data_IF_559073755208
#
_entry.id   IF_559073755208
#
_cell.length_a   1.000
_cell.length_b   1.000
_cell.length_c   1.000
_cell.angle_alpha   90.00
_cell.angle_beta   90.00
_cell.angle_gamma   90.00
#
_symmetry.space_group_name_H-M   'P 1'
#
loop_
_entity.id
_entity.type
_entity.pdbx_description
1 polymer ?
#
# COMPACT_ATOMS: atom_id res chain seq x y z
N UNK A 1 21.97 8.25 17.89
CA UNK A 1 20.95 8.70 18.50
C UNK A 1 20.07 7.94 19.35
N UNK A 2 19.56 8.12 19.98
CA UNK A 2 18.44 7.44 20.69
C UNK A 2 17.29 8.04 21.02
N UNK A 3 16.50 7.04 20.36
CA UNK A 3 14.79 7.48 21.04
C UNK A 3 14.46 6.66 22.07
N UNK A 4 13.86 6.80 23.27
CA UNK A 4 12.93 6.19 23.72
C UNK A 4 11.63 6.56 23.80
N UNK A 5 10.85 5.84 23.46
CA UNK A 5 9.38 5.79 23.21
C UNK A 5 8.71 4.92 24.34
N UNK A 6 7.60 5.56 24.58
CA UNK A 6 6.33 5.33 25.48
C UNK A 6 6.16 3.94 25.33
N UNK A 7 5.74 3.40 24.28
CA UNK A 7 5.77 1.97 23.82
C UNK A 7 6.19 1.81 22.75
N UNK A 8 6.93 0.35 22.52
CA UNK A 8 7.36 0.27 21.37
C UNK A 8 6.39 -1.45 20.72
N UNK A 9 6.17 -1.79 19.72
CA UNK A 9 5.75 -3.22 18.70
C UNK A 9 6.75 -3.14 18.47
N UNK A 10 7.72 -4.92 18.82
CA UNK A 10 9.10 -5.33 18.16
C UNK A 10 8.61 -6.07 16.99
N UNK A 11 7.45 -7.06 17.25
CA UNK A 11 6.60 -7.68 16.52
C UNK A 11 5.17 -7.88 16.99
N UNK A 12 3.94 -8.57 16.76
CA UNK A 12 2.71 -8.72 17.03
C UNK A 12 2.65 -9.29 17.88
N UNK A 13 3.98 -10.31 18.92
CA UNK A 13 3.90 -11.09 19.91
C UNK A 13 4.41 -10.23 20.99
N UNK A 14 5.59 -9.28 20.77
CA UNK A 14 6.35 -8.95 21.41
C UNK A 14 6.18 -7.42 21.68
N UNK A 15 5.48 -6.96 22.78
CA UNK A 15 5.40 -5.06 22.73
C UNK A 15 6.37 -5.05 24.12
N UNK A 16 6.90 -3.53 24.07
CA UNK A 16 8.29 -3.16 25.44
C UNK A 16 7.81 -1.70 25.88
N UNK A 17 7.58 -1.29 27.38
CA UNK A 17 7.26 0.07 27.63
C UNK A 17 8.80 0.37 27.60
N UNK A 18 8.82 1.68 27.31
CA UNK A 18 10.26 2.66 27.40
C UNK A 18 11.23 1.87 26.43
N UNK A 19 10.96 1.44 25.30
CA UNK A 19 11.70 1.12 24.32
C UNK A 19 12.85 1.91 24.07
N UNK A 20 14.20 1.48 23.94
CA UNK A 20 14.94 2.32 23.27
C UNK A 20 15.39 1.64 22.30
N UNK A 21 15.42 2.73 21.10
CA UNK A 21 15.72 2.63 19.55
C UNK A 21 17.21 3.07 19.66
N UNK A 22 17.87 2.69 18.50
CA UNK A 22 19.07 3.57 18.34
C UNK A 22 18.85 3.82 16.19
N UNK A 23 18.91 4.84 16.65
CA UNK A 23 18.80 5.37 15.09
C UNK A 23 20.03 6.08 14.87
N UNK A 24 20.11 6.06 13.10
CA UNK A 24 21.12 6.90 12.72
C UNK A 24 21.70 8.30 12.75
N UNK A 25 22.46 9.12 13.13
CA UNK A 25 22.51 10.50 12.93
C UNK A 25 23.48 10.58 14.95
N UNK A 26 23.84 11.88 15.03
CA UNK A 26 24.61 12.08 15.94
C UNK A 26 23.76 13.02 16.90
N UNK A 27 22.85 13.19 16.81
CA UNK A 27 22.23 13.84 17.89
C UNK A 27 21.59 13.32 19.41
N UNK A 28 21.48 14.17 20.00
CA UNK A 28 20.86 13.84 21.45
C UNK A 28 20.07 12.80 21.94
N UNK A 29 20.19 11.86 22.70
CA UNK A 29 18.90 11.32 23.32
C UNK A 29 17.87 11.80 23.69
N UNK A 30 16.68 11.08 22.59
CA UNK A 30 15.40 11.89 23.09
C UNK A 30 14.74 11.24 23.80
N UNK A 31 13.29 11.52 25.12
CA UNK A 31 12.41 10.48 25.76
C UNK A 31 11.76 11.66 25.58
N UNK A 32 10.58 10.36 24.43
CA UNK A 32 9.29 10.50 24.12
C UNK A 32 8.47 9.53 24.60
N UNK A 33 7.77 9.73 26.57
CA UNK A 33 7.02 9.02 26.92
C UNK A 33 5.62 8.70 26.32
N UNK A 34 5.20 10.04 25.67
CA UNK A 34 3.65 10.03 24.85
C UNK A 34 3.57 9.35 23.44
N UNK A 35 4.05 8.26 23.36
CA UNK A 35 4.72 7.84 21.75
C UNK A 35 3.99 6.13 21.77
N UNK A 36 4.23 5.21 20.39
CA UNK A 36 4.20 3.85 20.42
C UNK A 36 5.18 4.16 19.21
N UNK A 37 6.14 3.34 19.29
CA UNK A 37 7.12 2.69 17.62
C UNK A 37 6.50 1.44 17.48
N UNK A 38 6.54 1.24 15.84
CA UNK A 38 6.44 0.63 15.00
C UNK A 38 7.30 0.15 13.88
N UNK A 39 7.30 -0.47 13.51
CA UNK A 39 7.35 -0.88 11.80
C UNK A 39 6.58 -0.03 10.64
N UNK A 40 7.53 0.87 9.77
CA UNK A 40 6.40 1.21 8.61
C UNK A 40 5.27 0.59 8.37
N UNK A 41 4.55 0.64 7.79
CA UNK A 41 3.25 0.15 7.25
C UNK A 41 3.55 -0.61 5.74
N UNK A 42 3.10 -1.42 5.62
CA UNK A 42 2.95 -2.39 3.94
C UNK A 42 2.32 -2.43 3.35
N UNK A 43 1.45 -1.19 2.28
CA UNK A 43 0.23 -1.38 1.16
C UNK A 43 0.94 -2.17 -0.12
N UNK A 44 0.04 -3.66 0.65
CA UNK A 44 0.49 -4.56 -0.61
C UNK A 44 -0.27 -4.70 -1.64
N UNK A 45 -0.62 -3.11 -1.66
CA UNK A 45 -1.44 -3.41 -3.39
C UNK A 45 -1.78 -2.07 -3.75
N UNK A 46 -1.29 -0.82 -5.04
CA UNK A 46 -2.24 -0.08 -5.06
C UNK A 46 -1.38 -0.26 -6.61
N UNK A 47 -1.93 1.35 -7.51
CA UNK A 47 -1.70 1.77 -8.74
C UNK A 47 -1.50 3.64 -8.56
N UNK A 48 -0.13 3.17 -8.13
CA UNK A 48 0.34 4.96 -7.47
C UNK A 48 -0.06 5.55 -8.96
N UNK A 49 -0.31 5.44 -10.13
CA UNK A 49 -0.72 6.36 -11.08
C UNK A 49 -1.98 7.03 -11.28
N UNK A 50 -2.57 6.37 -10.78
CA UNK A 50 -4.44 5.69 -10.35
C UNK A 50 -5.07 6.87 -9.38
N UNK A 51 -3.78 7.18 -8.79
CA UNK A 51 -4.38 7.88 -6.77
C UNK A 51 -4.66 9.55 -7.17
N UNK A 52 -4.29 10.24 -8.95
CA UNK A 52 -4.86 11.22 -8.99
C UNK A 52 -6.49 11.55 -9.27
N UNK A 53 -7.09 10.42 -10.05
CA UNK A 53 -8.38 10.47 -10.69
C UNK A 53 -9.40 10.20 -9.33
N UNK A 54 -10.63 10.51 -9.43
CA UNK A 54 -11.38 10.62 -8.41
C UNK A 54 -12.48 9.33 -8.71
N UNK A 55 -12.72 8.52 -7.50
CA UNK A 55 -14.06 7.65 -7.77
C UNK A 55 -14.73 7.39 -8.60
N UNK A 56 -14.80 6.00 -9.56
CA UNK A 56 -16.38 6.33 -10.86
C UNK A 56 -16.24 5.13 -11.19
N UNK A 57 -17.72 5.53 -11.68
CA UNK A 57 -18.33 4.05 -11.90
C UNK A 57 -20.12 4.32 -11.17
N UNK A 58 -20.77 4.67 -12.33
CA UNK A 58 -22.47 5.17 -12.09
C UNK A 58 -22.87 3.78 -11.80
N UNK A 59 -22.74 2.89 -13.00
CA UNK A 59 -23.41 2.26 -12.82
C UNK A 59 -23.56 0.65 -11.60
N UNK A 60 -22.87 0.98 -10.62
CA UNK A 60 -22.83 0.20 -9.46
C UNK A 60 -23.90 0.07 -8.82
N UNK A 61 -23.80 -1.76 -8.25
CA UNK A 61 -22.39 -2.60 -8.15
C UNK A 61 -22.43 -2.89 -9.50
N UNK A 62 -21.23 -2.85 -9.81
CA UNK A 62 -21.29 -4.04 -11.31
C UNK A 62 -20.69 -5.76 -10.93
N UNK A 63 -21.25 -6.43 -11.88
CA UNK A 63 -21.15 -7.96 -11.60
C UNK A 63 -19.65 -8.28 -11.28
N UNK A 64 -18.62 -7.69 -12.28
CA UNK A 64 -16.83 -7.70 -11.83
C UNK A 64 -16.28 -6.37 -12.60
N UNK A 65 -15.32 -6.16 -12.29
CA UNK A 65 -14.26 -5.66 -12.77
C UNK A 65 -14.28 -5.40 -14.27
N UNK A 66 -14.65 -6.53 -14.85
CA UNK A 66 -14.38 -5.84 -16.30
C UNK A 66 -15.23 -5.41 -17.10
N UNK A 67 -16.37 -5.80 -16.49
CA UNK A 67 -17.93 -5.18 -16.71
C UNK A 67 -17.85 -3.29 -16.59
N UNK A 68 -16.67 -3.50 -15.12
CA UNK A 68 -16.62 -1.74 -14.91
C UNK A 68 -15.51 -0.83 -15.77
N UNK A 69 -14.37 -1.83 -16.30
CA UNK A 69 -13.62 -1.37 -17.19
C UNK A 69 -14.07 -0.89 -18.25
N UNK A 70 -15.05 -1.67 -19.41
CA UNK A 70 -15.95 -1.58 -20.06
C UNK A 70 -16.71 -0.44 -20.24
N UNK A 71 -17.36 0.04 -19.40
CA UNK A 71 -18.44 0.94 -18.85
C UNK A 71 -17.69 2.33 -18.73
N UNK A 72 -16.60 2.27 -18.20
CA UNK A 72 -15.43 3.23 -17.99
C UNK A 72 -14.91 3.95 -19.24
N UNK A 73 -14.79 3.01 -20.06
CA UNK A 73 -13.99 3.56 -21.58
C UNK A 73 -14.39 4.86 -22.10
N UNK A 74 -15.77 5.17 -22.17
CA UNK A 74 -15.95 6.28 -22.62
C UNK A 74 -15.65 7.74 -21.26
N UNK A 75 -15.73 7.41 -20.14
CA UNK A 75 -15.59 8.36 -18.94
C UNK A 75 -14.95 9.46 -19.16
N UNK A 76 -14.98 10.73 -18.82
CA UNK A 76 -14.30 11.44 -18.31
C UNK A 76 -12.61 11.07 -17.68
N UNK A 77 -12.96 10.18 -16.89
CA UNK A 77 -11.93 9.97 -15.82
C UNK A 77 -10.93 8.99 -16.75
N UNK A 78 -11.20 8.51 -17.04
CA UNK A 78 -10.95 7.22 -17.82
C UNK A 78 -9.88 7.91 -19.22
N UNK A 79 -10.36 8.81 -19.89
CA UNK A 79 -10.06 9.74 -20.85
C UNK A 79 -9.02 10.75 -20.29
N UNK A 80 -9.25 10.97 -19.05
CA UNK A 80 -7.95 11.89 -18.90
C UNK A 80 -6.92 10.84 -18.31
N UNK A 81 -6.95 10.01 -17.81
CA UNK A 81 -6.58 9.12 -16.77
C UNK A 81 -5.14 8.22 -18.54
N UNK A 82 -5.79 8.22 -19.62
CA UNK A 82 -5.10 7.50 -20.74
C UNK A 82 -4.00 8.69 -21.12
N UNK A 83 -4.60 9.99 -21.17
CA UNK A 83 -3.36 10.93 -21.76
C UNK A 83 -2.10 10.93 -21.14
N UNK A 84 -1.92 10.16 -19.67
CA UNK A 84 -0.60 10.03 -18.68
C UNK A 84 -0.24 8.41 -19.06
N UNK A 85 -0.95 8.03 -19.06
CA UNK A 85 -0.44 6.42 -18.49
C UNK A 85 -0.47 5.47 -20.18
N UNK A 86 -0.87 6.25 -21.08
CA UNK A 86 -0.75 5.45 -22.54
C UNK A 86 0.52 6.21 -23.55
N UNK A 87 1.48 6.52 -23.09
CA UNK A 87 1.98 7.24 -24.02
C UNK A 87 2.94 5.97 -25.78
N UNK A 88 2.76 6.95 -26.66
CA UNK A 88 3.00 5.79 -27.92
C UNK A 88 2.55 4.76 -28.28
N UNK A 89 1.77 4.44 -27.21
CA UNK A 89 0.90 2.79 -27.26
C UNK A 89 1.44 2.15 -26.32
N UNK A 90 2.22 2.83 -25.70
CA UNK A 90 3.04 1.86 -23.97
C UNK A 90 2.72 2.67 -23.08
N UNK A 91 3.09 1.97 -22.34
CA UNK A 91 2.58 1.92 -20.41
C UNK A 91 4.28 2.62 -20.20
N UNK A 92 4.25 3.88 -20.13
CA UNK A 92 5.12 4.46 -19.34
C UNK A 92 5.52 5.69 -18.70
N UNK A 93 5.82 5.10 -17.58
CA UNK A 93 5.92 6.00 -15.75
C UNK A 93 6.65 6.73 -15.60
N UNK A 94 7.79 6.52 -16.86
CA UNK A 94 8.96 7.87 -16.73
C UNK A 94 8.18 8.81 -17.62
N UNK A 95 7.41 9.03 -18.32
CA UNK A 95 7.07 10.21 -18.89
C UNK A 95 6.50 11.50 -17.74
N UNK A 96 7.17 12.58 -18.37
CA UNK A 96 7.01 13.87 -17.02
C UNK A 96 5.73 13.41 -16.28
N UNK A 97 4.78 13.59 -17.11
CA UNK A 97 3.55 13.51 -16.15
C UNK A 97 3.12 12.74 -15.61
N UNK A 98 2.92 11.41 -16.20
CA UNK A 98 2.89 10.22 -15.41
C UNK A 98 3.81 10.07 -14.24
N UNK A 99 4.92 10.37 -14.45
CA UNK A 99 5.71 9.95 -13.12
C UNK A 99 5.50 11.17 -12.27
N UNK A 100 5.07 12.55 -12.25
CA UNK A 100 4.64 13.49 -11.11
C UNK A 100 3.24 12.37 -10.61
N UNK A 101 2.50 12.61 -11.26
CA UNK A 101 1.35 11.59 -10.62
C UNK A 101 1.51 10.65 -9.62
N UNK A 102 2.51 9.72 -10.67
CA UNK A 102 2.71 8.25 -9.75
C UNK A 102 3.32 8.78 -8.19
N UNK A 103 4.55 9.88 -8.23
CA UNK A 103 5.08 9.99 -7.11
C UNK A 103 3.87 10.70 -5.98
N UNK A 104 2.80 11.84 -6.45
CA UNK A 104 1.47 11.64 -6.14
C UNK A 104 0.54 10.70 -4.92
N UNK A 105 0.78 9.58 -5.80
CA UNK A 105 0.20 8.45 -5.34
C UNK A 105 0.97 7.68 -4.12
N UNK A 106 2.71 7.94 -4.53
CA UNK A 106 2.95 7.38 -3.55
C UNK A 106 3.48 8.60 -1.97
N UNK A 107 3.32 9.51 -2.28
CA UNK A 107 3.29 10.66 -1.21
C UNK A 107 1.53 10.26 -0.27
N UNK A 108 0.28 9.79 -1.36
CA UNK A 108 -0.80 9.17 -0.64
C UNK A 108 -0.34 8.05 0.72
N UNK A 109 0.44 7.18 0.38
CA UNK A 109 1.22 6.74 0.67
C UNK A 109 2.06 7.19 1.88
N UNK A 110 2.80 7.27 1.74
CA UNK A 110 3.42 7.79 2.84
C UNK A 110 3.02 9.03 4.30
N UNK A 111 2.12 9.42 3.75
CA UNK A 111 1.12 10.52 5.03
C UNK A 111 0.32 9.89 5.50
N UNK A 112 0.10 8.46 5.40
CA UNK A 112 -0.70 7.47 5.88
C UNK A 112 0.32 6.47 7.14
N UNK A 113 1.35 6.68 7.04
CA UNK A 113 2.30 6.08 8.03
C UNK A 113 3.32 4.35 6.93
N UNK A 114 2.61 4.40 5.48
CA UNK A 114 3.33 2.98 5.00
C UNK A 114 4.69 3.76 4.14
N UNK A 115 5.60 2.99 4.44
CA UNK A 115 6.88 2.84 4.10
C UNK A 115 7.04 1.99 2.49
N UNK A 116 6.34 1.29 2.25
CA UNK A 116 6.22 0.42 1.42
C UNK A 116 5.07 0.52 1.03
N UNK A 117 5.04 0.49 -0.41
CA UNK A 117 3.97 0.25 -0.97
C UNK A 117 4.18 -0.62 -2.60
N UNK A 118 3.43 -1.93 -2.65
CA UNK A 118 3.20 -2.35 -4.18
C UNK A 118 2.60 -1.35 -4.97
N UNK A 119 3.45 -1.28 -5.95
CA UNK A 119 2.69 -0.64 -6.97
C UNK A 119 2.41 -1.50 -8.44
N UNK A 120 0.63 -1.93 -8.49
CA UNK A 120 0.31 -2.85 -9.24
C UNK A 120 0.61 -2.40 -10.99
N UNK A 121 1.88 -2.41 -11.36
CA UNK A 121 2.09 -1.68 -12.60
C UNK A 121 3.04 -2.52 -13.54
N UNK A 122 3.19 -2.66 -15.26
CA UNK A 122 4.23 -3.28 -15.68
C UNK A 122 5.42 -3.00 -14.74
N UNK A 123 6.63 -3.47 -14.91
CA UNK A 123 7.88 -3.31 -14.74
C UNK A 123 8.49 -1.99 -15.28
N UNK A 124 8.99 -0.64 -14.85
CA UNK A 124 9.35 -0.09 -15.16
C UNK A 124 11.38 0.33 -15.26
N UNK A 125 11.59 0.92 -15.64
CA UNK A 125 13.24 1.42 -15.40
C UNK A 125 13.34 2.07 -14.03
N UNK A 126 14.50 2.04 -13.44
CA UNK A 126 15.42 2.08 -12.47
C UNK A 126 14.44 3.32 -11.81
N UNK A 127 14.79 4.32 -12.94
CA UNK A 127 14.68 5.70 -11.89
C UNK A 127 13.17 6.17 -11.96
N UNK A 128 12.54 5.39 -11.99
CA UNK A 128 10.63 5.29 -11.58
C UNK A 128 10.93 4.98 -9.95
N UNK A 129 11.64 3.90 -9.87
CA UNK A 129 11.33 3.24 -8.15
C UNK A 129 12.69 4.54 -7.65
N UNK A 130 13.48 4.96 -8.27
CA UNK A 130 14.54 5.19 -7.55
C UNK A 130 14.16 7.02 -6.87
N UNK A 131 13.23 7.57 -8.09
CA UNK A 131 13.04 9.00 -7.32
C UNK A 131 11.54 8.99 -6.84
N UNK A 132 10.92 7.78 -5.90
CA UNK A 132 9.68 7.91 -5.31
C UNK A 132 10.09 8.03 -3.98
N UNK A 133 9.20 8.95 -2.87
CA UNK A 133 9.58 9.64 -1.63
C UNK A 133 9.69 8.17 -0.92
N UNK A 134 9.01 6.71 -0.95
CA UNK A 134 8.92 5.63 -0.57
C UNK A 134 8.94 4.46 -1.41
N UNK A 135 9.43 3.46 -0.27
CA UNK A 135 10.30 2.12 -1.31
C UNK A 135 8.85 1.67 -1.68
N UNK A 136 9.10 1.64 -2.96
CA UNK A 136 8.14 0.86 -4.00
C UNK A 136 9.14 -0.51 -4.57
N UNK A 137 8.50 -1.73 -4.40
CA UNK A 137 9.46 -3.11 -4.89
C UNK A 137 9.13 -3.10 -6.00
N UNK A 138 10.69 -3.66 -6.61
CA UNK A 138 10.91 -3.41 -8.08
C UNK A 138 11.17 -5.17 -8.60
N UNK A 139 11.12 -5.98 -7.31
CA UNK A 139 11.45 -7.52 -8.10
C UNK A 139 10.24 -7.86 -7.26
N UNK A 140 9.33 -8.28 -8.65
CA UNK A 140 8.04 -8.71 -8.74
C UNK A 140 8.10 -9.05 -10.12
N UNK A 141 7.22 -10.06 -10.43
CA UNK A 141 6.38 -10.37 -11.78
C UNK A 141 4.96 -10.22 -11.51
N UNK A 142 4.18 -10.16 -12.60
CA UNK A 142 2.66 -9.38 -12.42
C UNK A 142 1.95 -9.95 -13.88
N UNK A 143 0.26 -9.86 -13.64
CA UNK A 143 -0.36 -10.24 -14.76
C UNK A 143 -1.63 -9.48 -14.42
N UNK A 144 -1.95 -8.57 -15.28
CA UNK A 144 -3.06 -7.99 -14.71
C UNK A 144 -4.56 -8.79 -14.40
N UNK A 145 -4.78 -9.47 -15.55
CA UNK A 145 -5.95 -10.56 -14.44
C UNK A 145 -5.86 -11.84 -16.09
N UNK A 146 -6.13 -12.84 -15.04
CA UNK A 146 -6.78 -14.30 -15.91
C UNK A 146 -7.41 -13.60 -17.63
N UNK A 147 -8.64 -13.54 -16.91
CA UNK A 147 -9.56 -12.68 -18.60
C UNK A 147 -9.21 -12.02 -19.40
N UNK A 148 -8.42 -10.69 -18.61
CA UNK A 148 -8.07 -9.42 -20.01
C UNK A 148 -6.52 -9.86 -20.50
N UNK A 149 -5.99 -10.61 -19.41
CA UNK A 149 -4.30 -10.53 -19.56
C UNK A 149 -3.34 -9.28 -19.31
N UNK A 150 -2.59 -9.79 -20.37
CA UNK A 150 -2.32 -8.22 -19.81
C UNK A 150 -1.79 -7.06 -20.58
N UNK A 151 -3.38 -6.41 -20.78
CA UNK A 151 -3.31 -5.60 -22.19
C UNK A 151 -2.72 -3.98 -21.49
N UNK A 152 -2.13 -3.66 -20.54
CA UNK A 152 -0.80 -2.63 -20.31
C UNK A 152 0.39 -3.35 -20.35
N UNK A 153 0.88 -3.95 -20.39
CA UNK A 153 2.30 -4.66 -20.79
C UNK A 153 2.66 -5.86 -20.09
N UNK A 154 3.78 -6.44 -20.67
CA UNK A 154 4.23 -8.02 -19.96
C UNK A 154 3.79 -8.77 -20.56
N UNK A 155 4.60 -9.90 -20.19
CA UNK A 155 4.63 -11.58 -20.80
C UNK A 155 2.99 -12.09 -21.06
N UNK A 156 3.17 -13.28 -21.16
CA UNK A 156 1.53 -14.21 -20.50
C UNK A 156 1.78 -14.47 -19.13
N UNK A 157 0.79 -15.00 -18.63
CA UNK A 157 0.68 -15.00 -17.47
C UNK A 157 1.57 -16.19 -16.96
N UNK A 158 1.71 -17.31 -17.85
CA UNK A 158 2.79 -18.65 -17.92
C UNK A 158 4.32 -17.87 -17.94
N UNK A 159 4.65 -17.35 -19.08
CA UNK A 159 5.67 -16.56 -18.91
C UNK A 159 6.41 -16.26 -17.52
N UNK A 160 4.85 -15.20 -16.95
CA UNK A 160 5.52 -14.19 -15.82
C UNK A 160 6.17 -14.95 -14.61
N UNK A 161 4.94 -16.00 -14.83
CA UNK A 161 5.14 -17.09 -13.55
C UNK A 161 6.56 -17.95 -13.67
N UNK A 162 6.56 -18.33 -14.99
CA UNK A 162 7.66 -18.72 -14.98
C UNK A 162 9.53 -17.87 -14.68
N UNK A 163 9.21 -16.51 -15.13
CA UNK A 163 10.38 -15.48 -14.62
C UNK A 163 10.25 -15.04 -13.27
N UNK A 164 9.28 -15.61 -12.35
CA UNK A 164 9.32 -15.16 -10.77
C UNK A 164 10.34 -16.41 -10.45
N UNK A 165 10.48 -17.43 -10.85
CA UNK A 165 11.64 -18.46 -10.41
C UNK A 165 10.85 -19.10 -8.70
N UNK A 166 9.71 -18.73 -8.71
CA UNK A 166 9.30 -19.15 -7.24
C UNK A 166 10.23 -18.24 -6.55
N UNK A 167 10.96 -16.79 -6.63
CA UNK A 167 12.09 -16.34 -5.44
C UNK A 167 11.69 -14.90 -5.19
N UNK A 168 10.46 -14.46 -6.32
CA UNK A 168 9.49 -13.19 -6.00
C UNK A 168 7.99 -13.47 -5.96
N UNK A 169 7.14 -12.62 -5.70
CA UNK A 169 6.03 -12.58 -5.89
C UNK A 169 5.65 -12.70 -7.31
N UNK A 170 4.48 -13.52 -7.75
CA UNK A 170 3.50 -13.40 -8.76
C UNK A 170 2.36 -12.64 -8.71
N UNK A 171 1.84 -11.46 -9.09
CA UNK A 171 0.80 -10.97 -8.77
C UNK A 171 -0.81 -10.22 -9.77
N UNK A 172 -1.65 -10.71 -9.21
CA UNK A 172 -2.58 -10.70 -10.03
C UNK A 172 -3.91 -10.49 -9.39
N UNK A 173 -4.94 -9.62 -10.73
CA UNK A 173 -6.15 -9.35 -9.94
C UNK A 173 -6.94 -10.74 -10.21
N UNK A 174 -7.82 -10.78 -9.12
CA UNK A 174 -8.78 -12.97 -9.84
C UNK A 174 -10.23 -12.42 -8.53
N UNK A 175 -11.00 -13.07 -9.48
CA UNK A 175 -11.82 -13.00 -8.62
C UNK A 175 -12.79 -11.52 -7.98
N UNK A 176 -13.08 -10.66 -9.11
CA UNK A 176 -13.00 -8.94 -8.41
C UNK A 176 -14.76 -9.17 -9.14
N UNK A 177 -15.21 -10.03 -8.57
CA UNK A 177 -16.49 -10.01 -8.82
C UNK A 177 -17.57 -10.89 -8.01
N UNK A 178 -19.04 -10.96 -8.90
CA UNK A 178 -19.69 -12.12 -8.10
C UNK A 178 -20.70 -13.00 -9.32
N UNK A 179 -20.03 -12.83 -10.25
CA UNK A 179 -20.37 -13.53 -11.71
C UNK A 179 -19.94 -14.86 -11.66
N UNK A 180 -20.22 -15.69 -12.83
CA UNK A 180 -20.01 -17.07 -13.65
C UNK A 180 -18.44 -16.76 -13.78
N UNK A 181 -17.88 -15.63 -14.36
CA UNK A 181 -16.62 -15.11 -15.12
C UNK A 181 -16.05 -15.10 -13.92
N UNK A 182 -16.39 -14.39 -12.80
CA UNK A 182 -15.16 -14.50 -11.78
C UNK A 182 -15.34 -15.28 -10.89
N UNK A 183 -16.01 -16.38 -10.81
CA UNK A 183 -16.21 -18.03 -10.02
C UNK A 183 -15.44 -18.62 -10.90
N UNK A 184 -15.01 -18.08 -12.12
CA UNK A 184 -14.18 -19.29 -12.82
C UNK A 184 -12.81 -19.02 -12.69
N UNK A 185 -12.13 -17.71 -12.54
CA UNK A 185 -11.21 -17.56 -12.70
C UNK A 185 -10.06 -17.84 -11.44
N UNK A 186 -10.59 -18.63 -10.65
CA UNK A 186 -9.63 -19.46 -9.65
C UNK A 186 -9.23 -20.65 -10.24
N UNK A 187 -10.43 -21.77 -10.50
CA UNK A 187 -10.25 -22.52 -11.44
C UNK A 187 -9.52 -22.54 -12.74
N UNK A 188 -9.81 -21.69 -13.38
CA UNK A 188 -8.89 -21.06 -14.53
C UNK A 188 -6.81 -21.28 -14.30
N UNK A 189 -6.61 -20.43 -12.74
CA UNK A 189 -5.44 -20.35 -12.74
C UNK A 189 -4.89 -21.48 -11.84
N UNK A 190 -5.43 -22.16 -11.32
CA UNK A 190 -5.04 -23.63 -10.73
C UNK A 190 -4.64 -24.63 -12.26
N UNK A 191 -5.89 -24.68 -13.36
CA UNK A 191 -5.57 -25.14 -14.57
C UNK A 191 -4.18 -25.02 -15.09
N UNK A 192 -3.91 -23.54 -15.26
CA UNK A 192 -2.57 -23.21 -15.66
C UNK A 192 -1.33 -23.48 -15.09
N UNK A 193 -1.62 -23.79 -13.95
CA UNK A 193 -0.50 -24.17 -12.81
C UNK A 193 -0.12 -23.03 -12.37
N UNK A 194 -0.93 -21.66 -12.07
CA UNK A 194 -0.20 -20.54 -12.02
C UNK A 194 -0.51 -20.31 -10.33
N UNK A 195 -1.64 -21.16 -9.43
CA UNK A 195 -1.75 -21.12 -7.84
C UNK A 195 -0.27 -22.13 -7.43
N UNK A 196 0.51 -21.03 -6.90
CA UNK A 196 2.17 -21.66 -6.41
C UNK A 196 1.99 -20.77 -5.45
N UNK A 197 3.05 -21.34 -4.25
CA UNK A 197 2.99 -20.09 -2.93
C UNK A 197 3.95 -18.84 -2.93
N UNK A 198 3.93 -18.53 -4.22
CA UNK A 198 4.63 -17.31 -4.53
C UNK A 198 3.35 -16.50 -5.27
N UNK A 199 2.52 -17.33 -5.04
CA UNK A 199 1.33 -16.24 -6.06
C UNK A 199 0.71 -15.34 -4.97
N UNK A 200 0.12 -14.17 -5.43
CA UNK A 200 -0.45 -13.55 -4.69
C UNK A 200 -2.17 -12.71 -5.54
N UNK A 201 -2.88 -13.08 -5.00
CA UNK A 201 -4.28 -12.56 -5.79
C UNK A 201 -4.60 -11.47 -4.97
N UNK A 202 -5.34 -10.62 -5.95
CA UNK A 202 -5.99 -9.10 -5.16
C UNK A 202 -7.46 -9.74 -5.68
N UNK A 203 -8.17 -9.01 -4.41
CA UNK A 203 -9.69 -8.90 -4.14
C UNK A 203 -9.89 -10.71 -3.89
N UNK A 204 -10.00 -10.90 -4.45
CA UNK A 204 -10.98 -12.71 -4.08
C UNK A 204 -12.02 -13.11 -3.91
N UNK A 205 -12.74 -11.35 -4.35
CA UNK A 205 -14.48 -11.70 -3.75
C UNK A 205 -15.15 -12.69 -3.87
N UNK A 206 -14.67 -13.50 -5.27
CA UNK A 206 -15.64 -14.60 -5.99
C UNK A 206 -15.00 -15.90 -5.02
N UNK A 207 -14.01 -16.12 -4.44
CA UNK A 207 -13.40 -18.08 -4.01
C UNK A 207 -14.97 -18.02 -2.74
N UNK A 208 -14.52 -19.42 -3.07
CA UNK A 208 -15.50 -20.38 -2.49
C UNK A 208 -14.52 -20.59 -1.03
N UNK A 209 -14.94 -20.83 -0.15
CA UNK A 209 -14.43 -22.00 0.96
C UNK A 209 -13.50 -23.18 0.47
N UNK A 210 -13.82 -23.70 -0.36
CA UNK A 210 -12.76 -24.80 -0.65
C UNK A 210 -11.40 -24.51 -1.48
N UNK A 211 -11.65 -22.95 -2.29
CA UNK A 211 -10.49 -22.46 -2.94
C UNK A 211 -9.50 -21.72 -1.64
N UNK A 212 -10.38 -20.99 -0.96
CA UNK A 212 -9.61 -20.55 0.67
C UNK A 212 -8.80 -21.08 1.05
N UNK A 213 -9.39 -22.65 1.50
CA UNK A 213 -8.36 -23.94 1.94
C UNK A 213 -7.17 -23.96 1.05
N UNK A 214 -7.91 -24.68 -0.66
CA UNK A 214 -6.90 -24.77 -1.06
C UNK A 214 -5.51 -23.33 -1.69
N UNK A 215 -5.81 -22.37 -1.22
CA UNK A 215 -4.61 -21.08 -1.61
C UNK A 215 -3.64 -21.56 0.22
N UNK A 216 -4.57 -21.35 0.95
CA UNK A 216 -4.01 -21.83 2.07
C UNK A 216 -2.78 -22.34 2.77
N UNK A 217 -3.66 -24.14 2.03
CA UNK A 217 -2.74 -25.03 1.65
C UNK A 217 -1.35 -25.10 1.02
N UNK A 218 -1.40 -24.00 -0.18
CA UNK A 218 -0.62 -24.20 -1.32
C UNK A 218 0.32 -22.98 -0.41
N UNK A 219 -0.06 -22.25 0.63
CA UNK A 219 0.88 -20.75 0.88
C UNK A 219 0.94 -19.77 0.06
N UNK A 220 -0.11 -19.60 -0.78
CA UNK A 220 -0.43 -18.50 -1.58
C UNK A 220 -1.29 -17.34 -0.69
N UNK A 221 -1.03 -16.20 -1.26
CA UNK A 221 -1.87 -14.99 -0.69
C UNK A 221 -2.49 -14.61 -1.17
N UNK A 222 -3.88 -14.10 -0.04
CA UNK A 222 -4.91 -13.36 -0.72
C UNK A 222 -4.27 -11.78 -0.54
N UNK A 223 -4.51 -10.32 -1.52
CA UNK A 223 -4.94 -9.48 -1.08
C UNK A 223 -5.96 -8.84 -1.04
N UNK A 224 -6.53 -8.32 -0.12
CA UNK A 224 -8.09 -8.12 0.69
C UNK A 224 -8.00 -6.09 0.08
N UNK A 225 -8.96 -5.92 -0.46
CA UNK A 225 -8.71 -4.25 -0.48
C UNK A 225 -10.20 -4.21 -0.05
N UNK A 226 -10.83 -3.74 0.78
CA UNK A 226 -12.33 -3.93 1.40
C UNK A 226 -13.12 -2.71 0.83
N UNK A 227 -12.43 -1.59 1.18
CA UNK A 227 -12.67 -0.11 0.52
C UNK A 227 -13.35 -0.34 -1.29
N UNK A 228 -12.22 -0.71 -2.26
CA UNK A 228 -12.42 -1.09 -3.56
C UNK A 228 -13.81 -1.95 -4.08
N UNK A 229 -13.31 -3.05 -3.20
CA UNK A 229 -14.41 -4.70 -3.29
C UNK A 229 -15.80 -3.73 -2.99
N UNK A 230 -16.16 -3.03 -1.59
CA UNK A 230 -17.56 -2.30 -1.60
C UNK A 230 -18.09 -1.81 -2.51
N UNK A 231 -17.09 -1.03 -2.64
CA UNK A 231 -17.05 0.79 -4.09
C UNK A 231 -17.60 -0.47 -5.61
N UNK A 232 -17.30 -1.10 -6.08
CA UNK A 232 -17.52 -1.08 -7.02
C UNK A 232 -18.59 -2.93 -7.53
N UNK A 233 -18.30 -3.64 -6.43
CA UNK A 233 -19.06 -4.69 -6.39
C UNK A 233 -20.06 -4.86 -5.32
N UNK A 234 -20.00 -4.33 -4.27
CA UNK A 234 -20.87 -4.59 -3.42
C UNK A 234 -20.77 -5.34 -2.02
N UNK A 235 -19.69 -6.22 -2.51
CA UNK A 235 -19.13 -6.97 -1.67
C UNK A 235 -18.03 -7.81 -1.35
N UNK A 236 -17.49 -8.20 -0.71
CA UNK A 236 -15.66 -8.36 -0.13
C UNK A 236 -15.20 -10.01 -0.15
N UNK A 237 -14.23 -10.10 0.19
CA UNK A 237 -13.85 -11.48 -0.03
C UNK A 237 -14.17 -11.99 1.31
N UNK A 238 -14.23 -13.70 1.33
CA UNK A 238 -14.88 -14.46 2.93
C UNK A 238 -13.25 -14.45 3.73
N UNK A 239 -12.91 -13.32 4.54
CA UNK A 239 -11.88 -12.71 4.97
C UNK A 239 -11.96 -14.02 6.47
N UNK A 240 -13.04 -14.57 7.17
CA UNK A 240 -13.30 -15.64 7.98
C UNK A 240 -12.84 -16.46 7.40
N UNK A 241 -13.15 -17.26 6.95
CA UNK A 241 -13.52 -18.07 6.52
C UNK A 241 -11.57 -18.40 5.87
N UNK A 242 -10.55 -17.20 5.37
CA UNK A 242 -9.50 -17.11 5.15
C UNK A 242 -8.47 -17.31 6.45
N UNK A 243 -8.94 -16.50 8.01
CA UNK A 243 -8.68 -16.73 8.87
C UNK A 243 -8.40 -17.60 9.45
N UNK A 244 -9.55 -18.56 9.20
CA UNK A 244 -10.00 -19.81 10.03
C UNK A 244 -9.11 -21.18 9.17
N UNK A 245 -8.92 -20.51 7.44
CA UNK A 245 -8.29 -21.65 6.68
C UNK A 245 -6.24 -21.14 7.72
N UNK A 246 -6.07 -20.23 7.68
CA UNK A 246 -5.10 -19.86 8.17
C UNK A 246 -4.31 -19.45 6.51
N UNK A 247 -4.84 -18.78 5.97
CA UNK A 247 -4.94 -18.35 4.92
C UNK A 247 -3.16 -17.11 4.73
N UNK A 248 -2.65 -16.51 4.06
CA UNK A 248 -1.83 -15.32 4.20
C UNK A 248 -2.81 -14.23 3.61
N UNK A 249 -3.31 -13.38 4.43
CA UNK A 249 -3.90 -12.37 3.80
C UNK A 249 -3.07 -11.21 4.13
N UNK A 250 -3.46 -10.35 3.32
CA UNK A 250 -2.32 -9.07 3.06
C UNK A 250 -3.79 -7.57 2.97
N UNK A 251 -3.31 -6.61 3.41
CA UNK A 251 -4.37 -5.25 2.95
C UNK A 251 -3.58 -4.43 1.76
N UNK A 252 -4.84 -4.05 0.81
CA UNK A 252 -4.24 -3.40 -0.09
C UNK A 252 -5.65 -2.50 -0.26
N UNK A 253 -4.79 -0.88 -0.77
CA UNK A 253 -5.58 0.15 -0.62
C UNK A 253 -6.56 0.07 -1.79
N UNK A 254 -5.66 -0.24 -3.49
CA UNK A 254 -5.96 -0.32 -4.22
C UNK A 254 -5.90 1.90 -5.17
N UNK A 255 -5.86 1.91 -6.10
CA UNK A 255 -5.73 3.23 -6.74
C UNK A 255 -7.32 4.23 -6.01
N UNK A 256 -7.26 5.31 -5.83
CA UNK A 256 -8.78 6.34 -5.72
C UNK A 256 -9.62 6.14 -6.49
N UNK A 257 -9.06 5.34 -7.84
CA UNK A 257 -10.57 5.13 -8.84
C UNK A 257 -11.23 4.39 -7.82
N UNK A 258 -10.89 3.26 -7.65
CA UNK A 258 -12.06 2.33 -6.92
C UNK A 258 -11.93 2.19 -5.41
N UNK A 259 -10.51 2.21 -4.74
CA UNK A 259 -10.34 2.06 -3.51
C UNK A 259 -10.39 3.24 -2.54
N UNK A 260 -9.70 3.45 -1.54
CA UNK A 260 -9.75 3.93 -0.01
C UNK A 260 -8.32 5.00 -0.72
N UNK A 261 -8.43 6.41 -0.28
CA UNK A 261 -7.39 7.40 0.19
C UNK A 261 -6.27 6.90 0.83
N UNK A 262 -6.11 5.86 1.78
CA UNK A 262 -4.92 5.55 2.35
C UNK A 262 -5.53 4.12 3.40
N UNK A 263 -4.29 3.57 3.93
CA UNK A 263 -4.85 2.31 4.51
C UNK A 263 -5.99 2.64 5.75
N UNK A 264 -5.90 3.87 6.85
CA UNK A 264 -6.42 4.37 8.03
C UNK A 264 -8.51 3.98 7.37
N UNK A 265 -7.81 4.45 6.29
CA UNK A 265 -9.46 4.50 5.46
C UNK A 265 -10.05 2.83 5.50
N UNK A 266 -8.87 1.93 5.24
CA UNK A 266 -8.87 0.48 4.66
C UNK A 266 -9.56 -0.04 6.36
N UNK A 267 -8.67 0.46 7.24
CA UNK A 267 -8.67 -0.10 8.49
C UNK A 267 -10.40 0.47 9.60
N UNK A 268 -10.83 1.73 9.15
CA UNK A 268 -12.54 2.33 9.77
C UNK A 268 -13.23 0.95 8.54
N UNK A 269 -13.18 0.91 7.41
CA UNK A 269 -14.18 -0.05 6.93
C UNK A 269 -13.84 -1.64 7.64
N UNK A 270 -12.55 -1.65 7.38
CA UNK A 270 -12.36 -3.56 8.20
C UNK A 270 -13.43 -3.21 10.19
N UNK A 271 -12.83 -2.08 10.55
CA UNK A 271 -13.82 -2.35 11.91
C UNK A 271 -15.15 -2.04 11.63
N UNK A 272 -15.68 -1.36 10.89
CA UNK A 272 -17.09 -1.31 10.71
C UNK A 272 -18.00 -2.35 10.69
N UNK A 273 -17.40 -3.71 9.05
CA UNK A 273 -17.72 -4.96 8.63
C UNK A 273 -17.35 -5.85 9.41
N UNK A 274 -16.29 -5.97 10.12
CA UNK A 274 -15.83 -7.13 10.63
C UNK A 274 -15.13 -6.74 11.94
N UNK A 275 -16.03 -6.34 12.98
CA UNK A 275 -15.58 -6.33 14.29
C UNK A 275 -14.96 -7.34 15.16
N UNK A 276 -15.31 -8.69 14.57
CA UNK A 276 -14.14 -9.85 15.15
C UNK A 276 -12.53 -9.54 14.34
N UNK A 277 -12.39 -9.11 13.70
CA UNK A 277 -10.89 -8.76 13.16
C UNK A 277 -10.29 -8.06 14.52
N UNK A 278 -9.58 -8.39 14.86
CA UNK A 278 -8.89 -7.24 16.12
C UNK A 278 -7.76 -6.36 15.52
N UNK A 279 -7.40 -5.67 16.14
CA UNK A 279 -6.36 -4.32 15.52
C UNK A 279 -5.20 -5.15 15.30
N UNK A 280 -4.69 -6.16 16.34
CA UNK A 280 -3.36 -7.01 16.15
C UNK A 280 -3.29 -8.09 14.50
N UNK A 281 -4.21 -8.42 14.25
CA UNK A 281 -5.12 -8.95 12.59
C UNK A 281 -4.40 -7.86 11.98
N UNK A 282 -4.89 -7.02 12.01
CA UNK A 282 -4.82 -5.74 10.55
C UNK A 282 -3.28 -5.22 10.87
N UNK A 283 -2.43 -5.32 11.95
CA UNK A 283 -1.30 -4.66 11.82
C UNK A 283 -0.43 -6.11 11.52
N UNK A 284 -0.79 -7.61 11.42
CA UNK A 284 0.19 -8.27 10.93
C UNK A 284 -0.06 -8.43 9.17
N UNK A 285 -0.96 -8.10 9.07
CA UNK A 285 -1.59 -7.76 7.60
C UNK A 285 -0.67 -6.99 6.83
N UNK A 286 -0.71 -5.96 7.27
CA UNK A 286 0.28 -4.63 6.64
C UNK A 286 1.60 -4.86 7.17
N UNK A 287 2.13 -5.51 8.22
CA UNK A 287 3.40 -5.45 8.18
C UNK A 287 3.85 -7.20 7.86
N UNK A 288 4.09 -8.25 8.65
CA UNK A 288 4.67 -8.86 8.57
C UNK A 288 4.07 -10.23 7.21
N UNK A 289 2.81 -10.31 7.26
CA UNK A 289 2.22 -10.70 6.32
C UNK A 289 2.19 -10.16 4.78
N UNK A 290 2.24 -8.52 4.99
CA UNK A 290 2.66 -8.62 3.21
C UNK A 290 4.45 -8.42 3.53
N UNK A 291 4.97 -8.10 4.53
CA UNK A 291 6.37 -8.57 4.31
C UNK A 291 6.82 -9.76 3.68
N UNK A 292 6.17 -10.88 4.12
CA UNK A 292 6.17 -12.46 3.32
C UNK A 292 6.25 -12.32 2.19
N UNK A 293 4.37 -11.85 1.75
CA UNK A 293 3.93 -11.68 0.02
C UNK A 293 4.63 -11.16 -0.34
N UNK A 294 5.31 -10.38 -0.38
CA UNK A 294 6.39 -9.28 -1.27
C UNK A 294 7.57 -9.41 -0.97
N UNK A 295 8.40 -10.82 -1.08
CA UNK A 295 9.37 -11.58 -0.28
C UNK A 295 10.52 -10.36 -0.29
N UNK A 296 10.18 -9.07 1.20
CA UNK A 296 10.78 -8.41 1.65
C UNK A 296 11.64 -9.25 2.40
N UNK A 297 13.10 -7.89 2.69
CA UNK A 297 13.83 -8.30 4.03
C UNK A 297 12.83 -8.43 5.41
N UNK A 298 12.80 -9.66 6.05
CA UNK A 298 12.34 -9.47 7.63
C UNK A 298 12.41 -7.77 8.29
N UNK A 299 13.62 -7.33 8.35
CA UNK A 299 14.03 -5.94 8.83
C UNK A 299 12.50 -4.86 8.50
N UNK A 300 11.66 -5.57 7.65
CA UNK A 300 10.68 -4.12 7.59
C UNK A 300 9.03 -5.35 8.08
N UNK A 301 9.57 -6.16 9.02
CA UNK A 301 8.12 -7.17 9.24
C UNK A 301 8.27 -6.78 11.03
N UNK A 302 9.75 -6.44 11.89
CA UNK A 302 9.66 -6.03 12.92
C UNK A 302 10.97 -5.05 13.45
N UNK A 303 10.76 -4.47 14.57
CA UNK A 303 11.59 -3.42 14.80
C UNK A 303 13.31 -4.23 15.32
N UNK A 304 14.07 -3.63 15.06
CA UNK A 304 15.19 -4.00 15.77
C UNK A 304 15.95 -2.49 16.36
N UNK A 305 15.92 -2.51 18.20
CA UNK A 305 15.75 -1.85 19.02
C UNK A 305 17.41 -1.69 18.39
N UNK A 306 18.50 -2.23 18.25
CA UNK A 306 19.93 -2.06 18.12
C UNK A 306 20.36 -1.67 16.71
N UNK A 307 19.49 -1.30 16.05
CA UNK A 307 19.84 -0.84 14.41
C UNK A 307 18.60 -0.47 14.13
N UNK A 308 17.57 0.86 14.38
CA UNK A 308 16.61 0.94 14.14
C UNK A 308 16.47 1.75 12.25
N UNK A 309 16.51 1.41 10.90
CA UNK A 309 16.83 1.73 10.08
C UNK A 309 15.60 1.96 9.29
N UNK A 310 14.53 1.34 10.37
CA UNK A 310 12.73 1.65 10.07
C UNK A 310 11.74 1.41 10.97
N UNK A 311 11.59 2.99 11.14
CA UNK A 311 10.60 3.20 12.13
C UNK A 311 9.26 4.17 11.79
N UNK A 312 8.13 4.02 12.33
CA UNK A 312 6.99 4.61 12.66
C UNK A 312 6.72 4.92 13.95
N UNK A 313 6.66 6.08 14.26
CA UNK A 313 6.74 6.88 15.70
C UNK A 313 5.17 7.36 15.79
N UNK A 314 4.49 7.21 16.30
CA UNK A 314 2.93 7.71 16.47
C UNK A 314 2.85 8.23 17.74
N UNK A 315 2.05 9.40 17.98
CA UNK A 315 1.29 9.75 19.05
C UNK A 315 0.54 8.81 19.78
N UNK A 316 0.74 8.47 21.35
CA UNK A 316 0.05 7.22 22.09
C UNK A 316 -0.87 8.24 22.88
N UNK A 317 -2.19 7.68 21.35
CA UNK A 317 -3.39 7.83 22.06
C UNK A 317 -4.46 6.93 22.82
N UNK A 318 -4.16 5.56 22.58
CA UNK A 318 -4.25 4.65 23.20
C UNK A 318 -3.52 3.83 24.01
N UNK A 319 -4.18 2.78 25.00
CA UNK A 319 -3.17 1.94 25.82
C UNK A 319 -2.83 0.87 25.10
N UNK A 320 -3.93 0.13 24.75
CA UNK A 320 -3.47 -0.76 23.36
C UNK A 320 -2.80 -0.40 22.52
N UNK A 321 -1.40 -0.81 22.21
CA UNK A 321 -0.66 -0.56 20.97
C UNK A 321 -1.46 -0.64 19.62
N UNK A 322 -2.15 -1.75 19.04
CA UNK A 322 -2.86 -2.14 17.97
C UNK A 322 -3.82 -1.40 17.76
N UNK A 323 -4.94 -0.93 19.01
CA UNK A 323 -6.18 -0.06 18.82
C UNK A 323 -4.94 1.17 18.54
N UNK A 324 -3.82 1.76 18.89
CA UNK A 324 -3.19 3.17 19.00
C UNK A 324 -3.11 3.19 17.58
N UNK A 325 -2.33 2.23 16.74
CA UNK A 325 -2.23 2.41 15.61
C UNK A 325 -3.30 2.41 14.61
N UNK A 326 -5.05 1.89 14.99
CA UNK A 326 -6.20 1.84 14.23
C UNK A 326 -6.75 3.40 14.33
N UNK A 327 -6.06 3.90 15.56
CA UNK A 327 -6.59 5.17 16.05
C UNK A 327 -5.30 6.43 15.46
N UNK A 328 -4.66 6.25 14.41
CA UNK A 328 -3.62 6.97 13.75
C UNK A 328 -4.32 7.75 12.77
N UNK A 329 -4.09 9.23 12.63
CA UNK A 329 -4.07 10.33 12.20
C UNK A 329 -2.77 11.05 11.66
N UNK A 330 -2.60 11.44 9.92
CA UNK A 330 -1.99 11.95 9.37
C UNK A 330 -1.05 12.87 10.54
N UNK A 331 -1.09 13.57 10.80
CA UNK A 331 -0.69 14.63 12.03
C UNK A 331 -0.14 13.72 13.21
N UNK A 332 -0.72 12.92 13.73
CA UNK A 332 0.37 12.13 14.82
C UNK A 332 1.50 11.09 14.47
N UNK A 333 1.55 11.50 12.54
CA UNK A 333 2.87 11.03 13.12
C UNK A 333 4.06 11.65 13.15
N UNK A 334 4.94 11.21 13.90
CA UNK A 334 6.09 11.68 14.92
C UNK A 334 6.89 11.46 14.28
N UNK A 335 7.18 10.71 13.39
CA UNK A 335 8.19 10.33 12.93
C UNK A 335 8.52 9.14 11.62
N UNK A 336 8.06 9.29 10.54
CA UNK A 336 8.47 7.76 9.92
C UNK A 336 10.46 7.85 9.09
N UNK A 337 10.95 6.87 9.31
CA UNK A 337 12.32 6.33 8.76
C UNK A 337 12.10 5.13 7.91
N UNK A 338 12.69 5.23 6.75
CA UNK A 338 12.71 4.10 6.54
C UNK A 338 13.98 3.45 5.22
N UNK A 339 14.76 2.75 5.78
CA UNK A 339 16.30 2.31 5.36
C UNK A 339 17.17 3.15 5.91
N UNK A 340 16.86 3.42 6.88
CA UNK A 340 17.79 4.96 7.61
C UNK A 340 17.68 6.15 7.30
N UNK A 341 16.55 6.87 6.33
CA UNK A 341 16.31 7.99 5.87
C UNK A 341 15.12 8.54 6.29
N UNK A 342 14.93 9.74 7.02
CA UNK A 342 13.54 10.07 7.54
C UNK A 342 12.93 10.62 6.26
N UNK A 343 11.60 10.54 6.26
CA UNK A 343 10.56 10.73 5.04
C UNK A 343 9.55 11.42 5.39
N UNK A 344 8.86 11.47 6.81
CA UNK A 344 8.41 12.49 7.23
C UNK A 344 8.05 12.35 9.09
N UNK A 345 7.78 13.57 9.13
CA UNK A 345 7.56 13.83 11.04
C UNK A 345 7.18 15.52 11.31
N UNK A 346 7.54 15.24 12.47
CA UNK A 346 7.55 16.41 13.47
C UNK A 346 8.96 17.57 12.97
N UNK A 347 8.93 18.26 12.31
CA UNK A 347 9.81 19.20 12.15
C UNK A 347 11.56 19.35 12.90
N UNK A 348 11.23 19.70 14.66
CA UNK A 348 11.94 19.05 15.17
C UNK A 348 13.01 18.15 15.24
N UNK A 349 12.84 16.91 14.72
CA UNK A 349 13.31 15.95 13.93
C UNK A 349 14.34 15.87 13.83
N UNK A 350 14.42 16.54 12.69
CA UNK A 350 15.29 17.44 11.36
C UNK A 350 17.02 17.48 11.76
N UNK A 351 17.05 18.16 13.25
CA UNK A 351 17.94 19.12 14.05
C UNK A 351 18.50 17.64 14.43
N UNK A 352 18.34 16.70 14.60
CA UNK A 352 19.04 14.94 15.45
C UNK A 352 19.01 14.27 14.49
N UNK A 353 18.54 14.56 13.13
CA UNK A 353 19.45 13.34 12.07
C UNK A 353 19.83 13.60 11.11
N UNK A 354 20.43 13.00 10.58
CA UNK A 354 21.65 13.13 9.95
C UNK A 354 21.09 13.57 8.35
N UNK A 355 20.40 14.95 8.17
CA UNK A 355 19.82 15.15 6.65
C UNK A 355 20.27 15.78 6.31
N UNK A 356 20.50 15.97 4.35
CA UNK A 356 20.28 17.33 4.40
C UNK A 356 19.11 17.97 4.01
N UNK A 357 19.68 19.13 4.37
CA UNK A 357 18.60 20.49 4.31
C UNK A 357 17.64 20.54 3.19
N UNK A 358 18.21 20.63 2.30
CA UNK A 358 17.96 20.84 0.56
C UNK A 358 16.75 19.98 0.22
N UNK A 359 16.86 18.56 0.97
CA UNK A 359 16.18 17.31 0.69
C UNK A 359 14.49 16.98 0.82
N UNK A 360 14.09 18.34 1.71
CA UNK A 360 12.81 18.22 2.49
C UNK A 360 12.06 19.60 2.79
N UNK A 361 10.55 19.15 2.30
CA UNK A 361 9.88 20.18 2.14
C UNK A 361 9.33 20.60 3.94
N UNK A 362 9.48 22.11 4.21
CA UNK A 362 8.76 22.03 6.06
C UNK A 362 7.44 22.89 5.57
N UNK A 363 6.23 22.18 6.13
CA UNK A 363 4.75 22.54 6.23
C UNK A 363 4.04 22.62 7.27
N UNK A 364 2.71 23.18 7.45
CA UNK A 364 2.31 23.13 8.71
C UNK A 364 0.48 22.17 8.00
N UNK A 365 0.47 21.19 9.11
CA UNK A 365 -0.93 20.41 9.18
C UNK A 365 -1.55 20.78 10.51
N UNK A 366 -2.37 21.31 10.69
CA UNK A 366 -3.19 21.87 11.88
C UNK A 366 -2.36 22.65 12.87
N UNK A 367 -1.96 22.52 13.99
CA UNK A 367 -0.66 22.99 15.11
C UNK A 367 0.33 22.77 15.07
N UNK A 368 0.93 21.49 14.16
CA UNK A 368 2.27 21.17 13.89
C UNK A 368 2.93 21.47 12.45
N UNK A 369 3.95 21.81 12.69
CA UNK A 369 5.35 21.87 12.01
C UNK A 369 5.71 20.55 11.44
N UNK A 370 6.08 20.03 10.18
CA UNK A 370 6.09 19.12 9.85
C UNK A 370 6.99 18.90 8.72
N UNK A 371 8.05 18.34 8.44
CA UNK A 371 8.66 17.51 7.10
C UNK A 371 8.24 16.17 6.39
N UNK A 372 8.85 16.72 5.24
CA UNK A 372 8.75 15.43 4.04
C UNK A 372 9.30 15.56 3.46
N UNK A 373 10.63 14.57 2.92
CA UNK A 373 11.63 14.06 1.62
C UNK A 373 10.88 14.30 0.64
N UNK A 374 11.45 15.42 -0.25
CA UNK A 374 10.94 16.11 -1.54
C UNK A 374 10.23 17.16 -1.32
N UNK A 375 9.07 17.81 -2.78
CA UNK A 375 8.46 18.74 -2.35
C UNK A 375 7.13 18.17 -3.03
N UNK A 376 5.98 17.86 -2.21
CA UNK A 376 4.92 17.39 -2.78
C UNK A 376 3.97 18.72 -3.25
N UNK A 377 4.45 19.79 -2.34
CA UNK A 377 3.68 21.13 -2.99
C UNK A 377 3.80 21.35 -4.36
N UNK A 378 5.63 21.13 -4.70
CA UNK A 378 5.66 21.41 -6.31
C UNK A 378 5.17 20.53 -7.04
N UNK A 379 5.16 19.28 -6.53
CA UNK A 379 4.20 18.05 -7.46
C UNK A 379 2.83 18.33 -7.51
N UNK A 380 1.74 19.01 -6.63
CA UNK A 380 0.85 19.50 -6.94
C UNK A 380 0.65 20.66 -7.60
N UNK A 381 1.17 21.36 -7.93
CA UNK A 381 1.27 22.70 -8.61
C UNK A 381 1.36 22.11 -10.20
N UNK A 382 2.13 21.49 -9.90
CA UNK A 382 3.05 20.64 -11.58
C UNK A 382 1.39 19.45 -12.42
N UNK A 383 0.55 19.02 -11.20
CA UNK A 383 -0.52 18.56 -11.49
C UNK A 383 -1.65 19.44 -11.66
N UNK A 384 -1.78 20.25 -10.99
CA UNK A 384 -2.77 21.20 -11.62
C UNK A 384 -2.42 22.10 -12.68
N UNK A 385 -1.02 22.63 -13.25
CA UNK A 385 -0.56 23.14 -14.48
C UNK A 385 -0.85 22.00 -15.60
N UNK A 386 -0.86 20.43 -14.85
CA UNK A 386 -1.19 19.57 -16.32
C UNK A 386 -2.21 19.40 -16.54
N UNK A 387 -3.34 19.58 -15.74
CA UNK A 387 -5.07 19.12 -15.70
C UNK A 387 -5.39 20.87 -16.03
N UNK A 388 -4.88 21.98 -15.98
CA UNK A 388 -5.45 23.22 -16.55
C UNK A 388 -6.78 23.91 -15.38
N UNK A 389 -6.39 23.30 -13.96
CA UNK A 389 -7.23 23.17 -12.83
C UNK A 389 -7.20 23.08 -11.70
N UNK A 390 -7.05 23.64 -10.81
CA UNK A 390 -6.72 23.23 -9.20
C UNK A 390 -7.71 21.78 -8.91
N UNK A 391 -6.84 21.15 -8.23
CA UNK A 391 -7.50 19.58 -7.38
C UNK A 391 -7.14 19.35 -6.35
N UNK A 392 -8.07 19.46 -5.05
CA UNK A 392 -8.03 19.11 -3.72
C UNK A 392 -7.86 17.94 -3.68
N UNK A 393 -6.73 17.20 -3.20
CA UNK A 393 -6.23 16.01 -2.83
C UNK A 393 -6.89 15.38 -1.31
N UNK A 394 -7.69 14.75 -0.89
CA UNK A 394 -7.95 14.35 0.75
C UNK A 394 -6.47 14.05 1.61
N UNK A 395 -5.81 13.10 0.97
CA UNK A 395 -4.54 12.47 1.22
C UNK A 395 -3.02 13.25 1.77
N UNK A 396 -3.42 14.58 0.83
CA UNK A 396 -2.47 15.53 1.31
C UNK A 396 -2.61 16.26 1.82
N UNK A 397 -1.56 16.46 3.90
CA UNK A 397 -2.08 17.21 5.01
C UNK A 397 -2.11 18.85 4.92
N UNK A 398 -1.55 19.48 3.76
CA UNK A 398 -1.59 20.39 3.92
C UNK A 398 -2.45 21.10 2.67
#
# INVERSE_FOLDING_TARGET
MKIIAGLGVIDPGDTRENLSLNLPGNGPDLNIPHSTAYVPLINAHDHLVGNWVPRAGDNRPYPNSHIWVEDMKSSFAFQERNKYWFNDGSFNLLEPTAHTVAKLGAYKNLFSGVGIVHDHAPLQQNAYYDAMPIIVPRRFRQCHSITLGNWWGGGSPEEEMRLSEGKMPYIIHLGEGTDEVSHGEFTELEKRGLLKPNTMMIHGIAFSKEEITRIARVGATVCWCPGSNYYLIGKTFDIDSAISAGANVVIGTDSTMSGEINLIREFEIIREHFPQITARHMYQMVTQNAAKALYLDPSYASLNPQKTDNLLLLDRLESDPFENLLAMEMPGIKLLIVNGIARYGDSEYLDFLDCADDEYTIFRTGNREKFVLGDPLEINDQIDAALGYHKDFPFLPF
#
